data_IF_275086711185
#
_entry.id   IF_275086711185
#
_cell.length_a   1.000
_cell.length_b   1.000
_cell.length_c   1.000
_cell.angle_alpha   90.00
_cell.angle_beta   90.00
_cell.angle_gamma   90.00
#
_symmetry.space_group_name_H-M   'P 1'
#
loop_
_entity.id
_entity.type
_entity.pdbx_description
1 polymer ?
#
# COMPACT_ATOMS: atom_id res chain seq x y z
N UNK A 1 5.26 14.56 5.62
CA UNK A 1 6.05 14.13 6.73
C UNK A 1 5.91 14.31 8.51
N UNK A 2 5.31 15.53 8.84
CA UNK A 2 4.70 15.72 10.23
C UNK A 2 3.43 16.08 10.37
N UNK A 3 2.40 15.74 9.33
CA UNK A 3 1.35 16.74 9.41
C UNK A 3 0.49 16.08 10.64
N UNK A 4 0.96 14.99 11.50
CA UNK A 4 -0.05 14.56 12.70
C UNK A 4 0.50 15.84 14.12
N UNK A 5 1.99 15.78 13.86
CA UNK A 5 2.46 16.18 15.56
C UNK A 5 2.95 17.35 15.27
N UNK A 6 3.34 18.01 13.78
CA UNK A 6 4.09 19.38 13.14
C UNK A 6 5.13 19.60 13.78
N UNK A 7 5.92 18.28 14.23
CA UNK A 7 7.37 18.24 14.70
C UNK A 7 8.51 17.89 13.71
N UNK A 8 8.82 19.14 13.13
CA UNK A 8 10.28 19.37 13.13
C UNK A 8 11.07 18.11 12.64
N UNK A 9 11.38 17.17 13.46
CA UNK A 9 12.74 15.91 13.67
C UNK A 9 12.43 15.10 12.66
N UNK A 10 10.99 14.89 12.75
CA UNK A 10 10.37 13.46 11.61
C UNK A 10 10.57 13.61 10.49
N UNK A 11 10.32 15.16 9.49
CA UNK A 11 10.34 15.44 8.33
C UNK A 11 11.96 15.31 8.34
N UNK A 12 13.03 16.06 9.44
CA UNK A 12 13.97 15.72 8.71
C UNK A 12 15.04 14.77 9.01
N UNK A 13 14.66 13.91 9.69
CA UNK A 13 15.30 12.25 10.10
C UNK A 13 14.59 11.74 8.32
N UNK A 14 13.36 11.95 8.08
CA UNK A 14 12.92 11.68 6.80
C UNK A 14 13.92 11.78 5.63
N UNK A 15 13.59 13.00 5.78
CA UNK A 15 14.60 13.62 4.81
C UNK A 15 16.07 13.10 4.43
N UNK A 16 16.98 13.51 5.77
CA UNK A 16 17.86 12.78 5.58
C UNK A 16 18.28 11.00 5.46
N UNK A 17 17.21 10.17 5.94
CA UNK A 17 17.02 8.75 5.66
C UNK A 17 17.34 8.66 3.51
N UNK A 18 16.81 9.67 3.34
CA UNK A 18 16.30 9.71 1.83
C UNK A 18 17.16 9.88 0.98
N UNK A 19 18.31 11.16 1.43
CA UNK A 19 19.24 12.14 0.42
C UNK A 19 20.20 11.35 0.91
N UNK A 20 20.55 10.45 1.55
CA UNK A 20 22.01 10.02 2.55
C UNK A 20 22.18 8.28 2.03
N UNK A 21 20.90 7.99 2.40
CA UNK A 21 20.66 6.19 2.68
C UNK A 21 19.76 5.30 1.44
N UNK A 22 18.84 6.01 1.01
CA UNK A 22 17.92 5.26 0.15
C UNK A 22 18.27 5.89 -1.26
N UNK A 23 18.35 7.28 -1.78
CA UNK A 23 18.75 7.58 -3.05
C UNK A 23 19.89 7.29 -3.83
N UNK A 24 20.53 7.24 -2.93
CA UNK A 24 22.20 7.21 -2.70
C UNK A 24 22.27 5.96 -3.51
N UNK A 25 21.49 4.44 -3.53
CA UNK A 25 21.93 3.06 -4.17
C UNK A 25 21.28 3.11 -5.30
N UNK A 26 20.57 4.10 -5.88
CA UNK A 26 19.75 4.18 -7.39
C UNK A 26 20.71 4.43 -8.23
N UNK A 27 20.85 3.33 -9.30
CA UNK A 27 21.70 3.35 -10.90
C UNK A 27 20.97 3.08 -11.97
N UNK A 28 21.23 3.29 -12.53
CA UNK A 28 20.69 3.08 -14.05
C UNK A 28 21.28 1.55 -14.88
N UNK A 29 22.10 1.16 -14.63
CA UNK A 29 23.12 -0.19 -14.79
C UNK A 29 22.33 -0.96 -15.66
N UNK A 30 21.38 -1.18 -15.37
CA UNK A 30 20.72 -2.48 -15.96
C UNK A 30 19.73 -2.56 -17.51
N UNK A 31 19.97 -1.64 -17.84
CA UNK A 31 19.10 -0.88 -19.03
C UNK A 31 17.53 -0.31 -19.42
N UNK A 32 16.94 -0.76 -18.09
CA UNK A 32 15.61 0.07 -18.10
C UNK A 32 15.08 1.37 -17.55
N UNK A 33 16.42 1.69 -16.40
CA UNK A 33 15.80 3.29 -16.10
C UNK A 33 16.48 3.33 -14.52
N UNK A 34 16.58 4.83 -14.07
CA UNK A 34 17.07 4.73 -13.09
C UNK A 34 16.11 4.10 -11.53
N UNK A 35 16.59 3.04 -10.93
CA UNK A 35 15.84 2.63 -9.79
C UNK A 35 16.85 2.10 -8.47
N UNK A 36 16.03 1.60 -7.84
CA UNK A 36 16.67 1.37 -6.59
C UNK A 36 16.97 -0.46 -6.14
N UNK A 37 17.91 -1.26 -5.91
CA UNK A 37 18.06 -2.54 -5.70
C UNK A 37 17.32 -2.54 -4.49
N UNK A 38 17.20 -4.02 -4.40
CA UNK A 38 16.59 -4.09 -3.23
C UNK A 38 17.19 -3.65 -1.89
N UNK A 39 18.38 -5.20 -1.87
CA UNK A 39 19.41 -3.87 -0.86
C UNK A 39 20.45 -4.20 -0.92
N UNK A 40 21.79 -3.80 -0.58
CA UNK A 40 23.25 -3.54 -0.85
C UNK A 40 23.89 -5.48 -0.98
N UNK A 41 22.95 -6.35 -0.92
CA UNK A 41 23.85 -7.47 -1.01
C UNK A 41 23.00 -8.33 -2.23
N UNK A 42 21.63 -7.08 -2.70
CA UNK A 42 20.93 -8.50 -3.52
C UNK A 42 20.36 -7.11 -4.92
N UNK A 43 21.23 -6.78 -6.00
CA UNK A 43 20.76 -5.64 -6.89
C UNK A 43 18.84 -5.74 -7.74
N UNK A 44 18.91 -6.96 -7.71
CA UNK A 44 17.30 -7.29 -8.07
C UNK A 44 16.26 -6.30 -7.33
N UNK A 45 15.99 -5.12 -8.88
CA UNK A 45 15.22 -4.61 -8.56
C UNK A 45 13.47 -4.47 -8.48
N UNK A 46 12.92 -4.13 -7.72
CA UNK A 46 11.42 -4.86 -7.52
C UNK A 46 10.40 -4.11 -6.63
N UNK A 47 9.48 -4.17 -7.17
CA UNK A 47 8.21 -3.28 -6.49
C UNK A 47 8.15 -2.57 -5.21
N UNK A 48 8.85 -3.66 -4.15
CA UNK A 48 8.91 -3.48 -2.90
C UNK A 48 9.50 -2.32 -1.99
N UNK A 49 10.53 -1.90 -3.24
CA UNK A 49 11.75 -0.52 -2.63
C UNK A 49 11.43 0.63 -3.69
N UNK A 50 11.31 0.20 -4.61
CA UNK A 50 10.87 1.89 -5.74
C UNK A 50 9.25 2.15 -5.79
N UNK A 51 8.76 1.40 -5.32
CA UNK A 51 7.04 2.23 -5.23
C UNK A 51 7.18 2.96 -3.66
N UNK A 52 7.53 2.46 -2.55
CA UNK A 52 7.53 2.76 -1.38
C UNK A 52 8.86 4.33 -1.69
N UNK A 53 10.18 4.17 -2.07
CA UNK A 53 10.64 5.52 -2.24
C UNK A 53 9.90 6.90 -3.36
N UNK A 54 9.27 6.11 -4.39
CA UNK A 54 8.83 7.07 -5.37
C UNK A 54 7.40 7.80 -4.55
N UNK A 55 6.92 7.14 -3.61
CA UNK A 55 5.92 7.90 -2.15
C UNK A 55 6.54 8.68 -1.85
N UNK A 56 8.41 8.21 -1.35
CA UNK A 56 8.77 8.85 0.23
C UNK A 56 9.34 10.32 -1.03
N UNK A 57 9.72 10.05 -2.12
CA UNK A 57 9.96 11.04 -2.76
C UNK A 57 9.03 12.29 -3.11
N UNK A 58 7.76 11.98 -3.67
CA UNK A 58 6.83 12.72 -3.95
C UNK A 58 6.20 13.35 -2.55
N UNK A 59 6.23 12.62 -1.22
CA UNK A 59 5.83 13.32 -0.41
C UNK A 59 6.93 14.64 0.41
N UNK A 60 8.41 14.27 0.03
CA UNK A 60 9.17 15.09 -0.23
C UNK A 60 9.37 16.20 -0.83
N UNK A 61 8.69 16.23 -2.15
CA UNK A 61 8.50 17.08 -3.16
C UNK A 61 7.37 18.14 -2.99
N UNK A 62 6.08 17.39 -1.98
CA UNK A 62 4.90 18.25 -1.21
C UNK A 62 5.63 18.96 -0.41
N UNK A 63 6.60 19.02 0.33
CA UNK A 63 7.09 19.31 1.63
C UNK A 63 7.93 20.41 1.07
N UNK A 64 8.92 20.54 0.24
CA UNK A 64 9.78 21.36 -0.28
C UNK A 64 9.69 22.31 -1.49
N UNK A 65 8.90 21.40 -2.19
CA UNK A 65 8.88 22.05 -3.77
C UNK A 65 10.08 22.12 -4.40
N UNK A 66 11.31 21.16 -3.91
CA UNK A 66 12.40 21.07 -4.56
C UNK A 66 12.44 19.84 -5.74
N UNK A 67 12.56 20.20 -7.30
CA UNK A 67 12.18 19.88 -8.20
C UNK A 67 12.96 18.33 -8.52
N UNK A 68 13.75 18.25 -7.85
CA UNK A 68 15.00 16.66 -7.71
C UNK A 68 14.16 15.05 -7.02
N UNK A 69 13.11 15.81 -6.07
CA UNK A 69 11.86 14.97 -5.91
C UNK A 69 10.92 14.40 -6.59
N UNK A 70 10.56 15.23 -7.18
CA UNK A 70 9.54 15.01 -8.35
C UNK A 70 10.72 14.14 -9.41
N UNK A 71 11.64 14.99 -10.02
CA UNK A 71 12.49 13.95 -10.83
C UNK A 71 12.61 12.89 -10.52
N UNK A 72 13.03 12.06 -9.36
CA UNK A 72 12.95 10.85 -8.44
C UNK A 72 11.95 9.96 -8.63
N UNK A 73 10.67 10.63 -8.35
CA UNK A 73 9.26 10.07 -7.92
C UNK A 73 9.34 9.65 -9.85
N UNK A 74 9.13 10.03 -10.72
CA UNK A 74 8.88 10.12 -11.52
C UNK A 74 10.06 9.00 -12.62
N UNK A 75 11.29 9.24 -12.10
CA UNK A 75 12.15 7.80 -12.48
C UNK A 75 11.76 6.69 -11.99
N UNK A 76 11.68 6.62 -11.18
CA UNK A 76 11.39 5.48 -10.09
C UNK A 76 9.51 4.54 -10.13
N UNK A 77 8.89 5.39 -10.72
CA UNK A 77 7.77 5.27 -11.29
C UNK A 77 7.72 4.67 -12.94
N UNK A 78 8.16 5.23 -13.48
CA UNK A 78 8.82 4.97 -14.75
C UNK A 78 9.53 3.50 -15.09
N UNK A 79 10.27 3.28 -14.47
CA UNK A 79 11.13 2.00 -14.02
C UNK A 79 10.29 0.92 -13.53
N UNK A 80 9.35 0.93 -12.74
CA UNK A 80 8.41 0.10 -12.35
C UNK A 80 7.01 -0.08 -13.88
N UNK A 81 6.74 0.73 -14.48
CA UNK A 81 6.36 0.83 -15.37
C UNK A 81 6.82 -0.05 -16.70
N UNK A 82 8.02 0.05 -16.60
CA UNK A 82 8.68 -0.34 -17.77
C UNK A 82 9.08 -1.49 -17.93
N UNK A 83 9.57 -2.01 -16.64
CA UNK A 83 10.38 -3.10 -16.27
C UNK A 83 9.77 -4.55 -15.45
N UNK A 84 8.58 -3.87 -14.70
CA UNK A 84 7.84 -4.39 -13.36
C UNK A 84 6.37 -5.24 -13.12
N UNK A 85 5.74 -3.90 -14.12
CA UNK A 85 4.34 -4.15 -14.40
C UNK A 85 4.30 -4.87 -15.47
N UNK A 86 3.20 -5.99 -15.51
CA UNK A 86 3.34 -6.78 -16.32
C UNK A 86 1.77 -5.92 -17.30
N UNK A 87 1.09 -6.25 -18.97
CA UNK A 87 0.51 -6.10 -19.75
C UNK A 87 -1.05 -5.77 -19.09
N UNK A 88 -1.23 -6.66 -17.64
CA UNK A 88 -2.50 -6.67 -17.50
C UNK A 88 -2.52 -6.17 -15.91
N UNK A 89 -1.72 -5.25 -15.23
CA UNK A 89 -1.48 -4.44 -14.32
C UNK A 89 -0.64 -5.08 -12.96
N UNK A 90 -0.47 -6.60 -13.20
CA UNK A 90 0.51 -6.91 -12.07
C UNK A 90 1.94 -6.38 -11.78
N UNK A 91 1.71 -6.26 -10.28
CA UNK A 91 3.05 -5.83 -9.70
C UNK A 91 3.64 -7.23 -9.50
N UNK A 92 4.82 -7.59 -10.29
CA UNK A 92 5.49 -8.73 -9.69
C UNK A 92 4.54 -10.20 -10.44
N UNK A 93 5.61 -11.37 -10.27
CA UNK A 93 4.59 -12.33 -11.13
C UNK A 93 4.01 -12.66 -10.37
N UNK A 94 3.52 -12.97 -8.84
CA UNK A 94 3.36 -12.96 -7.51
C UNK A 94 2.42 -11.55 -6.92
N UNK A 95 1.58 -11.02 -7.50
CA UNK A 95 0.77 -9.95 -7.45
C UNK A 95 0.36 -9.92 -5.59
N UNK A 96 1.28 -8.73 -4.88
CA UNK A 96 0.51 -9.05 -3.66
C UNK A 96 -0.11 -7.51 -3.48
N UNK A 97 -1.01 -7.59 -2.21
CA UNK A 97 -1.71 -6.40 -1.90
C UNK A 97 -0.96 -5.18 -1.71
N UNK A 98 -0.15 -5.61 -1.06
CA UNK A 98 1.40 -4.24 -0.80
C UNK A 98 1.91 -3.36 -2.29
N UNK A 99 2.46 -4.19 -3.06
CA UNK A 99 3.10 -4.08 -4.09
C UNK A 99 1.72 -2.88 -5.24
N UNK A 100 0.74 -3.52 -5.14
CA UNK A 100 -0.41 -2.95 -5.61
C UNK A 100 -0.56 -1.37 -5.03
N UNK A 101 -0.75 -1.86 -3.68
CA UNK A 101 -1.30 -0.43 -2.97
C UNK A 101 -0.19 0.53 -3.40
N UNK A 102 0.88 0.34 -2.75
CA UNK A 102 2.05 1.15 -2.92
C UNK A 102 2.19 1.62 -4.46
N UNK A 103 2.42 1.23 -5.27
CA UNK A 103 1.31 1.82 -6.97
C UNK A 103 0.91 2.35 -7.22
N UNK A 104 -0.49 1.90 -6.37
CA UNK A 104 -1.89 2.82 -6.73
C UNK A 104 -1.45 4.21 -6.23
N UNK A 105 -0.57 4.62 -4.64
CA UNK A 105 -0.55 5.96 -4.03
C UNK A 105 0.60 6.54 -4.85
N UNK A 106 1.98 5.84 -5.20
CA UNK A 106 2.84 6.27 -6.28
C UNK A 106 2.31 7.12 -7.48
N UNK A 107 1.26 6.46 -8.16
CA UNK A 107 1.11 7.25 -9.38
C UNK A 107 -0.22 8.08 -8.77
N UNK A 108 -1.03 8.27 -7.69
CA UNK A 108 -2.05 8.93 -7.36
C UNK A 108 -1.21 10.29 -7.37
N UNK A 109 0.18 10.56 -5.97
CA UNK A 109 0.64 11.43 -5.56
C UNK A 109 1.44 11.87 -6.59
N UNK A 110 1.64 11.38 -8.12
CA UNK A 110 2.17 11.79 -9.33
C UNK A 110 1.17 12.61 -9.85
N UNK A 111 0.00 12.04 -10.08
CA UNK A 111 -0.78 12.70 -10.58
C UNK A 111 -1.11 14.68 -10.36
N UNK A 112 -1.63 14.41 -8.64
CA UNK A 112 -1.48 15.77 -7.77
C UNK A 112 -0.54 16.48 -8.07
N UNK A 113 0.69 15.75 -7.93
CA UNK A 113 2.05 16.74 -8.65
C UNK A 113 1.88 17.46 -10.40
N UNK A 114 2.10 16.77 -10.81
CA UNK A 114 1.73 17.08 -12.49
C UNK A 114 0.66 17.27 -13.23
N UNK A 115 -0.08 17.29 -12.83
CA UNK A 115 -1.88 17.00 -13.53
C UNK A 115 -1.93 16.45 -14.67
N UNK A 116 -0.76 15.54 -14.98
CA UNK A 116 -0.59 14.28 -15.88
C UNK A 116 -2.04 12.77 -15.59
N UNK A 117 -3.09 12.76 -16.61
CA UNK A 117 -3.99 11.98 -16.62
C UNK A 117 -3.93 10.97 -17.07
N UNK A 118 -2.55 10.71 -17.14
CA UNK A 118 -2.29 8.96 -17.53
C UNK A 118 -2.20 8.54 -15.91
N UNK A 119 -1.18 9.19 -14.86
CA UNK A 119 -1.11 8.48 -14.15
C UNK A 119 -2.63 8.32 -12.53
N UNK A 120 -3.54 8.94 -13.08
CA UNK A 120 -4.61 8.87 -12.57
C UNK A 120 -5.68 6.91 -13.01
N UNK A 121 -5.43 7.22 -14.73
CA UNK A 121 -5.68 6.70 -15.61
C UNK A 121 -5.29 4.83 -15.41
N UNK A 122 -4.30 4.82 -14.63
CA UNK A 122 -3.47 3.77 -14.25
C UNK A 122 -3.66 3.52 -12.90
N UNK A 123 -3.79 3.94 -12.04
CA UNK A 123 -4.34 4.21 -10.97
C UNK A 123 -5.09 3.80 -10.36
N UNK A 124 -6.65 4.41 -11.26
CA UNK A 124 -7.52 3.63 -11.23
C UNK A 124 -7.76 1.85 -11.84
N UNK A 125 -7.23 1.82 -12.97
CA UNK A 125 -6.89 0.47 -13.36
C UNK A 125 -6.44 -0.63 -12.69
N UNK A 126 -4.97 -0.15 -11.84
CA UNK A 126 -4.32 -1.13 -10.62
C UNK A 126 -5.05 -1.46 -10.13
N UNK A 127 -6.03 -0.28 -9.20
CA UNK A 127 -7.31 -0.52 -8.23
C UNK A 127 -8.11 -1.51 -8.78
N UNK A 128 -8.76 -1.35 -9.79
CA UNK A 128 -9.76 -2.48 -10.37
C UNK A 128 -9.09 -3.49 -10.49
N UNK A 129 -7.83 -3.95 -10.62
CA UNK A 129 -7.69 -6.04 -11.19
C UNK A 129 -7.11 -5.85 -10.00
N UNK A 130 -6.69 -5.51 -8.66
CA UNK A 130 -6.47 -5.33 -7.48
C UNK A 130 -7.78 -6.26 -6.40
N UNK A 131 -8.90 -5.56 -6.83
CA UNK A 131 -10.41 -6.10 -6.37
C UNK A 131 -10.76 -6.91 -6.98
N UNK A 132 -10.98 -7.26 -8.64
CA UNK A 132 -11.73 -7.95 -9.10
C UNK A 132 -10.80 -9.36 -10.10
N UNK A 133 -9.59 -8.69 -10.14
CA UNK A 133 -9.02 -10.02 -11.06
C UNK A 133 -8.65 -11.19 -10.51
N UNK A 134 -9.12 -11.21 -9.17
CA UNK A 134 -8.91 -12.80 -8.10
C UNK A 134 -7.21 -12.87 -8.11
N UNK A 135 -6.65 -11.87 -7.96
CA UNK A 135 -5.17 -12.22 -7.78
C UNK A 135 -4.60 -11.54 -6.24
N UNK A 136 -5.42 -11.15 -5.59
CA UNK A 136 -5.21 -10.80 -4.59
C UNK A 136 -6.40 -10.75 -3.43
N UNK A 137 -7.42 -11.75 -4.25
CA UNK A 137 -8.61 -11.75 -3.64
C UNK A 137 -8.83 -13.03 -2.87
N UNK A 138 -9.66 -13.42 -2.49
CA UNK A 138 -10.45 -14.69 -2.04
C UNK A 138 -12.08 -14.65 -1.60
N UNK A 139 -13.18 -15.16 -2.70
CA UNK A 139 -14.74 -14.84 -2.42
C UNK A 139 -14.82 -13.30 -2.07
N UNK A 140 -14.22 -12.52 -2.63
CA UNK A 140 -14.63 -10.99 -2.21
C UNK A 140 -14.25 -10.25 -1.23
N UNK A 141 -13.20 -11.09 -0.27
CA UNK A 141 -12.38 -10.59 0.36
C UNK A 141 -10.66 -10.71 0.00
N UNK A 142 -9.72 -9.32 0.92
CA UNK A 142 -8.50 -9.88 0.57
C UNK A 142 -7.86 -11.55 1.16
N UNK A 143 -7.39 -11.66 0.44
CA UNK A 143 -6.68 -13.37 0.55
C UNK A 143 -5.89 -13.19 1.88
N UNK A 144 -5.31 -14.60 2.19
CA UNK A 144 -4.17 -14.78 2.80
C UNK A 144 -3.12 -15.35 1.62
N UNK A 145 -2.36 -14.02 2.43
CA UNK A 145 -0.67 -13.74 1.32
C UNK A 145 0.36 -14.33 1.85
N UNK A 146 0.02 -15.02 3.12
CA UNK A 146 1.18 -15.74 3.79
C UNK A 146 1.13 -15.62 5.16
N UNK A 147 1.45 -16.59 6.03
CA UNK A 147 1.81 -16.47 7.63
C UNK A 147 3.03 -16.23 7.79
N UNK A 148 4.37 -15.70 7.18
CA UNK A 148 5.41 -14.92 7.77
C UNK A 148 4.78 -13.27 8.36
N UNK A 149 6.17 -13.32 9.02
CA UNK A 149 5.74 -12.30 9.66
C UNK A 149 6.11 -11.06 8.45
N UNK A 150 6.34 -10.87 7.61
CA UNK A 150 6.10 -9.97 5.96
C UNK A 150 4.99 -9.92 5.35
N UNK A 151 4.54 -11.58 5.33
CA UNK A 151 3.11 -11.36 4.26
C UNK A 151 1.83 -11.04 5.13
N UNK A 152 2.24 -11.29 6.62
CA UNK A 152 1.06 -10.58 7.11
C UNK A 152 0.61 -9.20 7.22
N UNK A 153 1.73 -8.74 7.32
CA UNK A 153 1.41 -7.29 7.06
C UNK A 153 0.76 -6.24 5.78
N UNK A 154 1.06 -7.22 4.62
CA UNK A 154 1.01 -6.31 3.26
C UNK A 154 -0.79 -5.88 3.45
N UNK A 155 -1.69 -6.27 3.77
CA UNK A 155 -3.07 -5.81 3.81
C UNK A 155 -3.04 -4.93 4.34
N UNK A 156 -2.29 -4.41 5.57
CA UNK A 156 -1.89 -3.35 6.32
C UNK A 156 -1.09 -1.92 5.72
N UNK A 157 -0.73 -2.37 4.36
CA UNK A 157 -0.24 -1.55 3.58
C UNK A 157 -1.11 -1.22 3.09
N UNK A 158 -1.81 -1.95 1.99
CA UNK A 158 -2.67 -1.77 0.92
C UNK A 158 -4.07 -0.92 1.17
N UNK A 159 -4.40 -0.88 2.63
CA UNK A 159 -5.83 -0.81 3.29
C UNK A 159 -5.68 1.03 3.32
N UNK A 160 -4.83 1.93 3.96
CA UNK A 160 -4.47 3.30 3.67
C UNK A 160 -4.43 3.96 2.50
N UNK A 161 -3.80 3.35 1.49
CA UNK A 161 -3.74 3.73 0.47
C UNK A 161 -5.35 3.34 -0.79
N UNK A 162 -5.24 2.41 -0.30
CA UNK A 162 -6.97 2.56 -1.14
C UNK A 162 -8.08 3.30 -0.43
N UNK A 163 -7.99 4.21 0.79
CA UNK A 163 -8.79 5.00 1.35
C UNK A 163 -8.40 6.39 0.69
N UNK A 164 -6.63 6.57 0.94
CA UNK A 164 -6.35 7.96 0.41
C UNK A 164 -6.89 7.68 -1.19
N UNK A 165 -7.02 6.98 -2.11
CA UNK A 165 -8.00 6.75 -3.38
C UNK A 165 -9.48 6.51 -3.62
N UNK A 166 -10.50 6.53 -2.75
CA UNK A 166 -11.46 6.27 -2.22
C UNK A 166 -11.96 7.60 -1.84
N UNK A 167 -10.91 8.41 -1.27
CA UNK A 167 -10.79 10.29 -0.44
C UNK A 167 -10.94 10.79 -1.82
N UNK A 168 -9.84 10.58 -2.66
CA UNK A 168 -9.83 11.28 -4.03
C UNK A 168 -10.60 11.86 -4.97
N UNK A 169 -11.19 13.00 -4.66
CA UNK A 169 -12.27 13.36 -5.41
C UNK A 169 -11.78 13.74 -6.78
N UNK A 170 -10.48 13.47 -7.46
CA UNK A 170 -10.33 13.72 -8.98
C UNK A 170 -10.73 11.91 -9.30
N UNK A 171 -10.35 10.81 -8.92
CA UNK A 171 -10.55 9.64 -9.07
C UNK A 171 -12.25 9.22 -8.89
N UNK A 172 -12.28 8.91 -10.30
CA UNK A 172 -13.56 8.25 -11.42
C UNK A 172 -14.59 8.31 -9.76
N UNK A 173 -15.94 8.93 -9.76
CA UNK A 173 -16.93 8.54 -8.95
C UNK A 173 -17.10 6.74 -9.06
N UNK A 174 -17.34 6.19 -9.98
CA UNK A 174 -17.83 4.80 -10.53
C UNK A 174 -16.76 3.78 -9.66
N UNK A 175 -15.36 4.10 -9.68
CA UNK A 175 -14.07 3.79 -9.01
C UNK A 175 -13.85 3.55 -7.33
N UNK A 176 -14.51 4.95 -7.31
CA UNK A 176 -14.53 5.06 -5.53
C UNK A 176 -15.59 4.42 -5.11
N UNK A 177 -16.47 3.99 -5.66
CA UNK A 177 -17.92 3.36 -5.35
C UNK A 177 -17.27 1.78 -4.99
N UNK A 178 -16.55 1.38 -6.24
CA UNK A 178 -16.40 -0.15 -5.77
C UNK A 178 -15.34 -0.25 -5.16
N UNK A 179 -14.02 0.59 -4.73
CA UNK A 179 -13.26 0.62 -3.63
C UNK A 179 -13.61 0.47 -2.22
N UNK A 180 -14.96 1.39 -2.19
CA UNK A 180 -15.00 1.62 -0.84
C UNK A 180 -16.40 0.79 -0.67
N UNK A 181 -16.73 -0.26 -1.43
CA UNK A 181 -18.05 -1.44 -1.14
C UNK A 181 -17.20 -2.35 -1.01
N UNK A 182 -16.07 -2.89 -1.64
CA UNK A 182 -15.15 -3.69 -1.22
C UNK A 182 -14.66 -3.88 0.14
N UNK A 183 -13.64 -2.29 0.89
CA UNK A 183 -13.38 -2.10 1.94
C UNK A 183 -14.47 -2.25 3.17
N UNK A 184 -15.39 -2.13 3.04
CA UNK A 184 -16.86 -2.03 3.55
C UNK A 184 -17.01 -3.34 3.99
N UNK A 185 -17.34 -3.99 2.64
CA UNK A 185 -17.45 -5.88 2.87
C UNK A 185 -16.18 -6.63 3.25
N UNK A 186 -15.31 -6.17 3.50
CA UNK A 186 -13.82 -7.02 4.22
C UNK A 186 -13.96 -6.37 5.73
N UNK A 187 -14.80 -4.90 5.95
CA UNK A 187 -14.95 -4.92 7.53
C UNK A 187 -15.76 -5.80 7.98
N UNK A 188 -16.83 -5.65 7.26
CA UNK A 188 -17.57 -6.46 7.69
C UNK A 188 -17.51 -7.78 7.93
N UNK A 189 -16.86 -8.39 7.42
CA UNK A 189 -16.71 -9.78 7.37
C UNK A 189 -15.38 -9.73 8.85
N UNK A 190 -14.41 -9.15 8.65
CA UNK A 190 -13.95 -8.72 9.88
C UNK A 190 -14.36 -8.74 11.07
N UNK A 191 -14.68 -7.57 11.39
CA UNK A 191 -15.64 -6.95 12.67
C UNK A 191 -16.63 -7.69 13.16
N UNK A 192 -17.66 -7.89 12.36
CA UNK A 192 -19.20 -8.64 12.86
C UNK A 192 -19.08 -10.09 12.58
N UNK A 193 -18.22 -10.62 12.12
CA UNK A 193 -18.30 -12.40 11.37
C UNK A 193 -17.44 -13.12 12.37
N UNK A 194 -15.76 -12.45 11.91
CA UNK A 194 -14.77 -13.12 12.52
C UNK A 194 -13.57 -12.57 13.56
N UNK A 195 -14.05 -11.56 14.34
CA UNK A 195 -13.38 -11.61 15.13
C UNK A 195 -14.07 -12.21 16.91
N UNK A 196 -13.36 -12.98 17.20
CA UNK A 196 -13.91 -13.62 18.62
C UNK A 196 -13.74 -12.70 19.80
N UNK A 197 -14.60 -11.67 19.93
CA UNK A 197 -14.99 -11.13 21.25
C UNK A 197 -14.93 -12.20 22.80
N UNK A 198 -15.16 -13.19 22.51
CA UNK A 198 -15.05 -14.27 24.09
C UNK A 198 -13.68 -13.85 24.31
N UNK A 199 -12.47 -13.94 23.33
CA UNK A 199 -11.10 -13.56 23.88
C UNK A 199 -10.67 -12.70 24.28
N UNK A 200 -11.51 -11.60 24.63
CA UNK A 200 -10.92 -10.48 24.73
C UNK A 200 -9.99 -10.43 26.28
N UNK A 201 -9.28 -9.83 26.10
CA UNK A 201 -8.23 -9.28 25.42
C UNK A 201 -8.00 -9.09 23.90
N UNK A 202 -7.54 -10.50 24.17
CA UNK A 202 -6.89 -11.06 22.92
C UNK A 202 -7.62 -11.79 21.55
N UNK A 203 -8.43 -10.87 21.18
CA UNK A 203 -8.98 -10.50 19.56
C UNK A 203 -7.94 -10.22 18.46
N UNK A 204 -7.17 -11.59 18.22
CA UNK A 204 -6.81 -11.55 17.48
C UNK A 204 -7.24 -11.71 15.88
N UNK A 205 -6.72 -10.71 15.08
CA UNK A 205 -7.44 -10.93 13.67
C UNK A 205 -6.39 -12.27 13.08
N UNK A 206 -7.13 -12.85 11.89
CA UNK A 206 -6.90 -13.90 11.08
C UNK A 206 -6.12 -13.39 9.88
N UNK A 207 -5.17 -14.15 9.48
CA UNK A 207 -4.30 -13.95 8.13
C UNK A 207 -5.59 -13.83 6.58
N UNK A 208 -6.79 -14.72 7.34
CA UNK A 208 -7.85 -14.29 6.24
C UNK A 208 -9.32 -13.77 6.80
N UNK A 209 -9.70 -12.55 6.41
CA UNK A 209 -10.70 -12.09 7.18
C UNK A 209 -12.26 -12.79 6.86
N UNK A 210 -11.95 -13.86 6.27
CA UNK A 210 -13.25 -14.87 6.04
C UNK A 210 -13.20 -15.64 7.21
N UNK A 211 -12.23 -15.47 7.85
CA UNK A 211 -12.84 -16.83 8.79
C UNK A 211 -11.69 -16.39 10.42
N UNK A 212 -12.25 -16.98 11.92
CA UNK A 212 -11.80 -16.83 13.33
C UNK A 212 -10.67 -17.01 13.08
N UNK A 213 -9.34 -16.48 13.98
CA UNK A 213 -8.46 -16.86 14.24
C UNK A 213 -8.49 -18.12 15.37
N UNK A 214 -8.08 -19.07 14.88
CA UNK A 214 -7.65 -20.18 16.29
C UNK A 214 -6.91 -20.34 16.37
N UNK A 215 -6.05 -20.66 17.82
CA UNK A 215 -5.10 -20.67 18.25
C UNK A 215 -5.24 -22.31 17.92
N UNK A 216 -4.29 -22.94 17.64
CA UNK A 216 -4.01 -24.63 17.30
C UNK A 216 -3.62 -24.99 18.57
N UNK A 217 -3.21 -24.19 19.62
CA UNK A 217 -2.87 -24.29 20.76
C UNK A 217 -2.53 -23.58 22.15
N UNK A 218 -3.53 -23.75 23.05
CA UNK A 218 -4.16 -22.93 24.64
C UNK A 218 -2.73 -22.29 24.71
N UNK A 219 -1.92 -22.93 25.20
CA UNK A 219 -0.81 -22.71 26.31
C UNK A 219 0.31 -22.44 25.46
N UNK A 220 0.15 -21.99 24.08
CA UNK A 220 1.54 -20.66 23.38
C UNK A 220 0.88 -19.73 22.62
N UNK A 221 1.24 -18.38 23.40
CA UNK A 221 0.69 -17.58 22.60
C UNK A 221 1.62 -17.41 21.02
N UNK A 222 0.34 -17.61 20.12
CA UNK A 222 0.60 -17.37 18.83
C UNK A 222 0.43 -16.55 18.01
N UNK A 223 -0.47 -15.41 18.46
CA UNK A 223 -1.24 -14.61 17.45
C UNK A 223 -0.11 -14.01 16.71
N UNK A 224 -0.48 -13.82 15.20
CA UNK A 224 0.13 -12.34 14.38
C UNK A 224 -0.17 -11.09 14.34
N UNK A 225 0.99 -10.32 14.92
CA UNK A 225 1.30 -8.93 15.40
C UNK A 225 1.21 -8.49 13.73
N UNK A 226 1.69 -8.96 12.63
CA UNK A 226 1.30 -8.53 11.18
C UNK A 226 -0.29 -8.54 10.72
N UNK A 227 -0.90 -9.62 11.32
CA UNK A 227 -1.97 -10.19 10.88
C UNK A 227 -2.79 -9.02 11.22
N UNK A 228 -2.93 -9.08 12.56
CA UNK A 228 -3.37 -8.19 13.96
C UNK A 228 -3.10 -6.88 13.41
N UNK A 229 -2.41 -5.90 12.76
CA UNK A 229 -1.90 -4.88 12.42
C UNK A 229 -2.65 -4.67 11.02
N UNK A 230 -2.85 -5.60 10.33
CA UNK A 230 -3.96 -5.57 9.08
C UNK A 230 -5.06 -5.41 9.48
N UNK A 231 -5.42 -6.07 10.50
CA UNK A 231 -6.73 -6.06 10.85
C UNK A 231 -7.41 -4.55 11.62
N UNK A 232 -6.55 -4.28 12.35
CA UNK A 232 -6.52 -2.98 12.35
C UNK A 232 -6.82 -1.35 11.65
N UNK A 233 -5.80 -2.12 10.89
CA UNK A 233 -5.47 -0.75 9.79
C UNK A 233 -6.93 -0.49 8.90
N UNK A 234 -7.65 -2.07 8.79
CA UNK A 234 -8.98 -2.20 8.24
C UNK A 234 -9.98 -0.99 9.09
N UNK A 235 -10.08 -1.64 9.80
CA UNK A 235 -11.28 -1.24 11.02
C UNK A 235 -11.06 0.81 11.06
N UNK A 236 -9.54 1.16 11.39
CA UNK A 236 -9.28 2.62 11.31
C UNK A 236 -9.40 3.30 9.97
N UNK A 237 -9.01 2.53 9.04
CA UNK A 237 -9.28 3.28 8.13
C UNK A 237 -10.68 3.21 7.34
N UNK A 238 -11.66 2.51 7.46
CA UNK A 238 -12.60 2.12 6.98
C UNK A 238 -13.80 3.36 8.09
N UNK A 239 -12.85 3.16 9.38
CA UNK A 239 -13.74 4.78 10.32
C UNK A 239 -13.42 6.08 9.31
N UNK A 240 -12.05 6.07 9.39
CA UNK A 240 -11.90 7.70 8.44
C UNK A 240 -12.57 7.19 7.39
N UNK A 241 -12.33 6.52 6.68
CA UNK A 241 -13.20 6.75 5.23
C UNK A 241 -14.39 6.95 5.54
N UNK A 242 -15.47 6.66 6.19
CA UNK A 242 -16.95 6.67 6.72
C UNK A 242 -17.24 8.47 7.35
N UNK A 243 -16.25 8.97 7.86
CA UNK A 243 -15.93 10.30 8.05
C UNK A 243 -15.75 11.37 7.61
N UNK A 244 -15.26 11.29 6.66
CA UNK A 244 -14.73 11.78 5.42
C UNK A 244 -15.14 11.53 4.04
N UNK A 245 -15.20 10.96 3.49
CA UNK A 245 -16.45 10.15 2.34
C UNK A 245 -17.97 11.00 2.36
N UNK A 246 -17.68 11.59 1.07
CA UNK A 246 -18.77 12.49 0.40
C UNK A 246 -18.88 11.39 -1.27
N UNK A 247 -19.49 10.38 -0.62
CA UNK A 247 -19.70 9.50 -2.44
C UNK A 247 -20.82 9.19 -2.61
#
# INVERSE_FOLDING_TARGET
MNAATKDERYYKEAKQLYDNDIITRASDNDGYGWALPWNDQNSVRNACTNNPACIAASLLYARTNDSKYLDHAKKLYDYIVKRIMSADGKLEKMPLSYTQGTFIEAARLLYHHTQDPTYLKKTEYVMRQTLEAGWCTKNGLLRNEGTSADQSIFKAIFVPYAVNFILDTTVDRSMRILARDFLLYNAEALWKNNLDRNKWPRMFCSFYWGEIWSDANENEFKGSTGAHASGCSLIENVARMLKYCSI
#
